data_IF_345105252107
#
_entry.id   IF_345105252107
#
_cell.length_a   1.000
_cell.length_b   1.000
_cell.length_c   1.000
_cell.angle_alpha   90.00
_cell.angle_beta   90.00
_cell.angle_gamma   90.00
#
_symmetry.space_group_name_H-M   'P 1'
#
loop_
_entity.id
_entity.type
_entity.pdbx_description
1 polymer ?
#
# COMPACT_ATOMS: atom_id res chain seq x y z
N UNK A 1 14.43 -3.46 25.77
CA UNK A 1 14.86 -4.80 25.44
C UNK A 1 15.33 -4.61 23.70
N UNK A 2 16.13 -5.89 23.18
CA UNK A 2 16.86 -5.39 21.52
C UNK A 2 15.60 -5.17 20.41
N UNK A 3 15.90 -4.65 19.65
CA UNK A 3 15.25 -3.79 18.57
C UNK A 3 15.22 -5.39 17.63
N UNK A 4 14.30 -6.12 17.66
CA UNK A 4 14.54 -7.45 16.62
C UNK A 4 14.68 -6.45 14.56
N UNK A 5 13.84 -5.83 14.26
CA UNK A 5 12.96 -5.30 13.48
C UNK A 5 12.57 -3.72 13.49
N UNK A 6 12.82 -3.01 12.33
CA UNK A 6 11.44 -1.73 12.18
C UNK A 6 11.13 -1.48 11.32
N UNK A 7 9.63 -1.74 11.05
CA UNK A 7 9.18 -1.99 9.59
C UNK A 7 9.39 -0.56 8.80
N UNK A 8 9.65 0.64 9.19
CA UNK A 8 10.19 1.79 8.47
C UNK A 8 11.30 1.97 8.18
N UNK A 9 12.25 1.57 8.92
CA UNK A 9 13.99 1.00 8.25
C UNK A 9 13.95 0.15 6.82
N UNK A 10 12.89 -0.92 7.10
CA UNK A 10 13.06 -1.93 5.96
C UNK A 10 12.13 -1.38 5.14
N UNK A 11 11.43 -0.60 4.88
CA UNK A 11 10.39 0.28 4.44
C UNK A 11 11.39 1.07 2.99
N UNK A 12 12.35 1.55 4.03
CA UNK A 12 13.30 2.99 3.22
C UNK A 12 13.94 2.30 2.71
N UNK A 13 14.61 0.85 3.13
CA UNK A 13 15.29 0.12 2.42
C UNK A 13 15.18 -0.63 0.92
N UNK A 14 13.80 -0.63 0.63
CA UNK A 14 12.85 -1.73 -0.21
C UNK A 14 12.89 -0.60 -1.25
N UNK A 15 13.56 -1.64 -2.48
CA UNK A 15 12.59 -0.91 -3.88
C UNK A 15 11.05 -0.17 -3.89
N UNK A 16 11.18 1.06 -4.40
CA UNK A 16 9.61 1.28 -4.40
C UNK A 16 8.99 0.39 -5.52
N UNK A 17 9.20 -0.76 -6.42
CA UNK A 17 8.77 -1.67 -7.44
C UNK A 17 8.66 -2.43 -6.85
N UNK A 18 9.26 -3.00 -5.46
CA UNK A 18 8.79 -4.29 -5.03
C UNK A 18 7.83 -4.25 -3.89
N UNK A 19 7.27 -2.70 -3.37
CA UNK A 19 6.36 -2.81 -2.77
C UNK A 19 4.72 -3.45 -3.57
N UNK A 20 4.18 -3.60 -2.78
CA UNK A 20 2.74 -4.47 -3.81
C UNK A 20 1.72 -3.41 -2.78
N UNK A 21 1.08 -2.73 -3.56
CA UNK A 21 -0.31 -2.01 -3.04
C UNK A 21 -1.39 -2.28 -4.06
N UNK A 22 -2.24 -2.64 -3.34
CA UNK A 22 -3.98 -2.98 -4.23
C UNK A 22 -4.61 -1.84 -4.12
N UNK A 23 -5.69 -1.39 -4.53
CA UNK A 23 -7.06 -0.54 -5.06
C UNK A 23 -8.06 -1.44 -5.49
N UNK A 24 -9.26 -0.59 -5.11
CA UNK A 24 -10.09 -0.85 -5.49
C UNK A 24 -10.77 -0.12 -6.61
N UNK A 25 -10.42 -0.66 -8.20
CA UNK A 25 -11.16 0.16 -9.37
C UNK A 25 -11.91 0.24 -9.60
N UNK A 26 -13.62 1.25 -9.68
CA UNK A 26 -14.75 1.04 -9.80
C UNK A 26 -14.58 0.70 -11.80
N UNK A 27 -15.66 -0.24 -11.96
CA UNK A 27 -16.11 -0.35 -13.49
C UNK A 27 -14.79 -1.45 -13.66
N UNK A 28 -14.04 -2.28 -13.15
CA UNK A 28 -13.20 -3.05 -13.62
C UNK A 28 -13.59 -4.45 -13.40
N UNK A 29 -13.36 -5.46 -14.25
CA UNK A 29 -13.35 -6.92 -14.04
C UNK A 29 -11.78 -7.43 -12.82
N UNK A 30 -11.16 -6.06 -12.36
CA UNK A 30 -10.10 -6.41 -11.61
C UNK A 30 -10.31 -6.69 -10.42
N UNK A 31 -11.55 -6.36 -9.52
CA UNK A 31 -11.62 -6.29 -8.65
C UNK A 31 -12.29 -7.23 -8.14
N UNK A 32 -11.97 -8.53 -8.78
CA UNK A 32 -12.20 -10.41 -8.15
C UNK A 32 -11.11 -11.02 -7.50
N UNK A 33 -10.13 -9.97 -6.70
CA UNK A 33 -8.97 -10.83 -6.34
C UNK A 33 -7.81 -9.94 -6.70
N UNK A 34 -6.98 -10.08 -6.18
CA UNK A 34 -5.04 -9.41 -6.70
C UNK A 34 -5.11 -9.58 -7.83
N UNK A 35 -4.67 -8.90 -8.42
CA UNK A 35 -4.42 -9.28 -10.07
C UNK A 35 -3.55 -7.90 -10.13
N UNK A 36 -2.84 -7.88 -11.46
CA UNK A 36 -2.33 -6.47 -11.73
C UNK A 36 -2.85 -5.88 -12.17
N UNK A 37 -4.00 -5.82 -12.47
CA UNK A 37 -5.13 -4.63 -13.46
C UNK A 37 -5.43 -4.15 -11.92
N UNK A 38 -5.63 -4.38 -10.41
CA UNK A 38 -5.69 -3.72 -9.41
C UNK A 38 -4.43 -3.40 -8.54
N UNK A 39 -3.09 -2.91 -8.87
CA UNK A 39 -1.79 -2.94 -8.66
C UNK A 39 -2.24 -1.29 -8.62
N UNK A 40 -1.71 -0.64 -7.54
CA UNK A 40 -1.05 0.88 -7.56
C UNK A 40 0.32 0.86 -8.39
N UNK A 41 0.57 0.79 -9.58
CA UNK A 41 1.27 0.61 -10.13
C UNK A 41 1.57 1.91 -11.49
N UNK A 42 2.27 2.69 -12.15
CA UNK A 42 2.13 2.96 -13.54
C UNK A 42 1.45 2.82 -14.52
N UNK A 43 1.89 1.36 -15.00
CA UNK A 43 1.38 0.89 -16.04
C UNK A 43 -0.03 0.98 -15.87
N UNK A 44 -1.06 1.41 -14.73
CA UNK A 44 -2.63 1.16 -14.42
C UNK A 44 -3.19 2.76 -13.98
N UNK A 45 -1.95 3.96 -14.52
CA UNK A 45 -2.03 5.34 -14.33
C UNK A 45 -3.90 5.89 -14.91
N UNK A 46 -4.54 5.26 -16.22
CA UNK A 46 -5.51 5.24 -16.49
C UNK A 46 -6.53 4.99 -15.84
N UNK A 47 -6.84 3.69 -14.99
CA UNK A 47 -7.84 3.54 -14.19
C UNK A 47 -7.16 3.86 -13.00
N UNK A 48 -6.24 4.27 -12.33
CA UNK A 48 -6.04 4.98 -11.03
C UNK A 48 -6.78 6.71 -11.36
N UNK A 49 -6.69 6.82 -11.99
CA UNK A 49 -6.77 8.77 -12.29
C UNK A 49 -8.26 8.40 -12.12
N UNK A 50 -9.13 7.39 -12.58
CA UNK A 50 -10.78 7.42 -12.80
C UNK A 50 -11.11 7.81 -10.84
N UNK A 51 -10.19 7.75 -9.83
CA UNK A 51 -10.24 7.67 -8.31
C UNK A 51 -10.27 8.86 -8.22
N UNK A 52 -10.07 10.24 -8.80
CA UNK A 52 -10.14 11.16 -8.40
C UNK A 52 -11.18 12.15 -9.42
N UNK A 53 -11.64 12.64 -8.66
CA UNK A 53 -12.79 13.62 -8.98
C UNK A 53 -12.32 14.50 -9.59
N UNK A 54 -12.26 15.46 -10.96
CA UNK A 54 -11.59 16.09 -11.12
C UNK A 54 -12.78 17.19 -12.02
N UNK A 55 -13.13 17.61 -10.74
CA UNK A 55 -13.98 19.22 -11.42
C UNK A 55 -12.61 19.78 -12.24
N UNK A 56 -13.00 19.87 -13.48
CA UNK A 56 -12.11 20.63 -14.44
C UNK A 56 -10.95 20.58 -14.86
N UNK A 57 -10.56 19.12 -15.58
CA UNK A 57 -9.22 18.13 -15.58
C UNK A 57 -8.44 18.56 -14.91
N UNK A 58 -8.56 19.45 -13.77
CA UNK A 58 -7.10 19.75 -12.80
C UNK A 58 -6.78 18.42 -12.01
N UNK A 59 -5.82 17.61 -12.34
CA UNK A 59 -4.94 16.81 -11.50
C UNK A 59 -3.96 18.60 -11.51
N UNK A 60 -3.34 18.48 -10.20
CA UNK A 60 -2.64 19.71 -10.18
C UNK A 60 -1.12 19.42 -10.75
N UNK A 61 -1.08 20.10 -11.88
CA UNK A 61 -0.09 20.04 -12.43
C UNK A 61 1.16 20.23 -11.89
N UNK A 62 1.54 19.15 -10.91
CA UNK A 62 2.33 19.70 -9.79
C UNK A 62 3.91 20.30 -10.07
N UNK A 63 4.38 20.20 -11.46
CA UNK A 63 5.75 20.42 -12.14
C UNK A 63 5.62 21.06 -13.10
N UNK A 64 4.20 21.50 -13.57
CA UNK A 64 4.27 22.07 -15.43
C UNK A 64 4.32 23.43 -14.99
N UNK A 65 3.08 23.92 -14.06
CA UNK A 65 2.78 24.96 -13.85
C UNK A 65 3.23 26.13 -13.04
N UNK A 66 3.62 27.23 -13.60
CA UNK A 66 4.29 28.41 -13.79
C UNK A 66 3.57 28.82 -12.29
N UNK A 67 2.41 28.79 -11.67
CA UNK A 67 1.92 29.40 -10.91
C UNK A 67 2.11 28.32 -9.09
N UNK A 68 3.19 27.74 -9.38
CA UNK A 68 3.57 26.88 -8.48
C UNK A 68 5.31 27.62 -7.77
N UNK A 69 5.62 28.24 -7.61
CA UNK A 69 7.02 28.99 -7.81
C UNK A 69 8.35 28.53 -7.14
N UNK A 70 7.89 27.78 -5.99
CA UNK A 70 8.53 26.87 -5.28
C UNK A 70 9.54 25.47 -6.38
N UNK A 71 8.41 24.72 -6.68
CA UNK A 71 8.94 23.52 -7.19
C UNK A 71 9.38 23.01 -8.83
N UNK A 72 8.24 24.10 -9.45
CA UNK A 72 8.19 23.86 -10.91
C UNK A 72 9.64 24.68 -11.96
N UNK A 73 10.37 25.74 -11.14
CA UNK A 73 11.56 26.13 -11.41
C UNK A 73 12.71 25.78 -10.78
N UNK A 74 13.02 25.30 -10.19
CA UNK A 74 13.44 24.40 -9.66
C UNK A 74 14.34 22.95 -10.47
N UNK A 75 13.44 22.21 -11.02
CA UNK A 75 13.53 21.16 -11.90
C UNK A 75 13.51 21.01 -13.23
N UNK A 76 13.11 22.12 -13.95
CA UNK A 76 13.11 22.34 -15.39
C UNK A 76 13.96 21.46 -16.07
N UNK A 77 15.35 21.82 -15.66
CA UNK A 77 16.31 20.77 -16.67
C UNK A 77 15.99 19.60 -16.55
N UNK A 78 15.28 18.94 -15.62
CA UNK A 78 15.57 17.55 -15.62
C UNK A 78 14.78 16.60 -16.26
N UNK A 79 15.05 16.35 -17.18
CA UNK A 79 14.43 15.30 -18.49
C UNK A 79 13.42 14.43 -17.92
N UNK A 80 13.43 14.16 -16.76
CA UNK A 80 12.68 13.34 -16.40
C UNK A 80 11.18 13.96 -15.69
N UNK A 81 10.90 15.02 -15.47
CA UNK A 81 9.87 16.21 -15.43
C UNK A 81 9.37 16.45 -16.60
N UNK A 82 8.20 15.92 -16.72
CA UNK A 82 7.33 16.20 -17.83
C UNK A 82 6.38 16.67 -17.58
N UNK A 83 5.34 16.94 -18.40
CA UNK A 83 4.89 18.41 -17.86
C UNK A 83 2.88 18.32 -18.28
N UNK A 84 2.66 17.09 -18.41
CA UNK A 84 1.32 16.65 -19.03
C UNK A 84 0.30 16.11 -17.07
N UNK A 85 -1.08 15.94 -17.27
CA UNK A 85 -1.83 14.74 -16.43
C UNK A 85 -1.39 13.42 -16.12
N UNK A 86 -0.58 12.95 -17.14
CA UNK A 86 -0.32 11.24 -17.64
C UNK A 86 1.27 11.70 -16.28
N UNK A 87 1.92 12.46 -16.50
CA UNK A 87 3.17 12.64 -15.57
C UNK A 87 2.81 12.95 -13.98
N UNK A 88 1.63 13.78 -14.01
CA UNK A 88 1.70 13.69 -12.30
C UNK A 88 0.41 12.87 -11.60
N UNK A 89 -0.13 11.95 -12.40
CA UNK A 89 -0.64 10.86 -11.45
C UNK A 89 0.52 9.75 -11.61
N UNK A 90 1.17 9.40 -12.76
CA UNK A 90 2.14 8.56 -12.99
C UNK A 90 3.54 8.95 -11.37
N UNK A 91 3.80 10.28 -11.14
CA UNK A 91 3.90 10.58 -9.95
C UNK A 91 3.59 10.76 -8.90
N UNK A 92 1.90 10.89 -8.46
CA UNK A 92 1.32 10.65 -7.47
C UNK A 92 1.60 9.12 -6.99
N UNK A 93 1.17 7.81 -7.95
CA UNK A 93 1.60 6.86 -7.81
C UNK A 93 2.49 6.23 -7.16
N UNK A 94 3.71 6.83 -7.98
CA UNK A 94 5.41 6.64 -7.20
C UNK A 94 5.54 7.17 -5.97
N UNK A 95 5.15 8.38 -5.39
CA UNK A 95 5.13 9.06 -4.29
C UNK A 95 4.31 7.86 -3.23
N UNK A 96 3.18 7.63 -3.56
CA UNK A 96 2.47 6.49 -2.20
C UNK A 96 3.60 5.60 -2.50
N UNK A 97 4.24 4.58 -3.48
CA UNK A 97 5.32 3.49 -3.59
C UNK A 97 6.44 4.04 -2.54
N UNK A 98 6.65 5.22 -2.46
CA UNK A 98 7.76 5.51 -1.66
C UNK A 98 8.79 6.24 -2.28
N UNK A 99 8.72 6.95 -3.57
CA UNK A 99 9.73 7.91 -4.22
C UNK A 99 9.84 9.02 -3.85
N UNK A 100 10.38 10.00 -3.83
CA UNK A 100 10.28 10.89 -3.76
C UNK A 100 9.85 12.15 -4.57
N UNK A 101 8.99 12.22 -5.41
CA UNK A 101 8.36 12.68 -6.43
C UNK A 101 7.83 14.46 -6.00
N UNK A 102 8.09 14.63 -5.13
CA UNK A 102 7.81 16.11 -4.44
C UNK A 102 9.24 16.96 -4.28
N UNK A 103 10.13 15.82 -4.39
CA UNK A 103 11.38 17.01 -4.17
C UNK A 103 12.11 17.36 -3.22
N UNK A 104 11.44 16.65 -2.14
CA UNK A 104 11.45 17.31 -0.32
C UNK A 104 12.97 17.77 0.22
N UNK A 105 14.14 16.71 -0.49
CA UNK A 105 15.22 17.58 -0.11
C UNK A 105 15.71 18.44 -1.28
N UNK A 106 15.33 18.77 -2.16
CA UNK A 106 15.83 19.98 -2.79
C UNK A 106 16.50 19.55 -4.27
N UNK A 107 17.12 17.94 -4.55
CA UNK A 107 18.32 18.07 -5.43
C UNK A 107 17.94 17.42 -7.05
N UNK A 108 16.62 17.40 -7.17
CA UNK A 108 15.61 16.99 -8.46
C UNK A 108 16.14 15.71 -8.69
N UNK A 109 16.41 15.05 -7.64
CA UNK A 109 16.18 13.40 -7.95
C UNK A 109 14.81 13.01 -7.79
N UNK A 110 13.94 12.84 -8.43
CA UNK A 110 12.35 12.04 -8.38
C UNK A 110 12.22 10.54 -7.60
N UNK A 111 13.55 10.07 -8.43
CA UNK A 111 13.48 8.45 -8.27
C UNK A 111 14.20 8.14 -7.25
N UNK A 112 14.70 8.66 -6.73
CA UNK A 112 15.03 8.23 -5.21
C UNK A 112 14.10 7.79 -4.46
N UNK A 113 13.94 7.34 -3.03
CA UNK A 113 13.06 6.70 -2.08
C UNK A 113 12.84 7.53 -0.75
N UNK A 114 11.76 8.68 -0.77
CA UNK A 114 11.47 9.51 0.22
C UNK A 114 11.69 8.91 1.79
N UNK A 115 12.23 9.75 2.30
CA UNK A 115 11.98 9.73 3.51
C UNK A 115 10.82 9.25 4.58
N UNK A 116 11.21 8.47 5.40
CA UNK A 116 9.60 7.81 6.07
C UNK A 116 8.66 7.46 5.29
N UNK A 117 8.77 6.41 4.44
CA UNK A 117 7.91 5.72 3.52
C UNK A 117 6.26 4.91 3.79
N UNK A 118 7.05 4.84 5.63
CA UNK A 118 5.05 4.08 5.85
C UNK A 118 4.84 5.32 6.51
N UNK A 119 3.08 4.88 6.55
CA UNK A 119 2.19 6.12 7.02
C UNK A 119 2.04 5.79 8.72
N UNK A 120 1.84 6.54 9.70
CA UNK A 120 1.58 6.63 10.47
C UNK A 120 0.70 5.53 11.23
N UNK A 121 0.64 5.06 12.18
CA UNK A 121 -0.08 4.11 12.75
C UNK A 121 -0.37 4.38 13.96
N UNK A 122 -1.44 5.63 14.04
CA UNK A 122 -1.90 5.68 15.37
C UNK A 122 -3.25 5.64 15.49
N UNK A 123 -4.10 5.06 16.47
CA UNK A 123 -5.30 4.62 17.14
C UNK A 123 -5.65 3.21 16.51
N UNK A 124 -4.95 2.36 15.87
CA UNK A 124 -5.17 1.33 15.44
C UNK A 124 -4.94 0.10 15.78
N UNK A 125 -5.63 -0.76 16.43
CA UNK A 125 -5.41 -1.93 16.56
C UNK A 125 -4.11 -3.21 15.98
N UNK A 126 -3.61 -3.41 16.30
CA UNK A 126 -2.36 -4.55 15.49
C UNK A 126 -3.33 -6.08 15.71
N UNK A 127 -3.54 -6.16 14.50
CA UNK A 127 -4.10 -7.74 14.37
C UNK A 127 -3.06 -9.05 13.82
N UNK A 128 -2.88 -10.15 14.72
CA UNK A 128 -1.55 -11.07 14.38
C UNK A 128 -2.92 -12.52 13.62
N UNK A 129 -2.66 -12.36 12.92
CA UNK A 129 -3.12 -13.38 12.01
C UNK A 129 -1.87 -14.69 11.72
N UNK A 130 -1.93 -15.66 12.19
CA UNK A 130 -1.07 -16.88 12.22
C UNK A 130 -1.97 -18.00 11.69
N UNK A 131 -1.18 -19.04 11.75
CA UNK A 131 -1.49 -20.57 11.72
C UNK A 131 -3.03 -20.56 11.90
N UNK A 132 -4.22 -21.57 11.84
CA UNK A 132 -5.26 -21.94 12.55
C UNK A 132 -4.70 -22.56 14.09
N UNK A 133 -5.06 -22.16 15.15
CA UNK A 133 -5.06 -22.87 16.02
C UNK A 133 -5.91 -23.38 17.42
N UNK A 134 -7.51 -23.06 17.05
CA UNK A 134 -8.77 -22.46 17.91
C UNK A 134 -8.48 -23.84 17.96
N UNK A 135 -9.53 -24.12 19.55
CA UNK A 135 -9.79 -25.46 19.93
C UNK A 135 -10.85 -26.14 19.29
N UNK A 136 -11.04 -27.38 19.09
CA UNK A 136 -12.09 -28.04 18.66
C UNK A 136 -12.76 -29.01 19.59
N UNK A 137 -12.51 -29.22 20.77
CA UNK A 137 -12.89 -29.99 21.42
C UNK A 137 -14.06 -29.07 22.51
N UNK A 138 -15.11 -29.88 22.89
CA UNK A 138 -16.19 -29.10 23.63
C UNK A 138 -16.89 -29.85 24.49
N UNK A 139 -17.12 -28.94 25.80
CA UNK A 139 -18.12 -29.85 26.70
C UNK A 139 -19.92 -29.32 26.12
N UNK A 140 -20.36 -29.25 25.24
CA UNK A 140 -21.62 -28.87 25.00
C UNK A 140 -22.09 -28.02 23.57
N UNK A 141 -22.79 -28.18 23.33
CA UNK A 141 -22.96 -27.91 21.26
C UNK A 141 -23.46 -26.10 21.87
N UNK A 142 -23.37 -25.53 22.67
CA UNK A 142 -23.61 -23.85 22.91
C UNK A 142 -21.52 -23.32 22.88
N UNK A 143 -21.01 -24.26 22.47
CA UNK A 143 -19.79 -23.54 22.74
C UNK A 143 -19.51 -23.28 21.12
N UNK A 144 -18.52 -22.58 20.56
CA UNK A 144 -17.65 -22.30 19.02
C UNK A 144 -16.63 -23.45 18.52
N UNK A 145 -16.40 -23.65 19.70
CA UNK A 145 -15.50 -25.54 19.03
C UNK A 145 -16.45 -26.36 18.92
N UNK A 146 -17.81 -26.46 19.19
CA UNK A 146 -19.04 -27.49 18.65
C UNK A 146 -19.33 -27.36 17.33
N UNK A 147 -18.99 -25.97 17.26
CA UNK A 147 -19.68 -25.71 15.48
C UNK A 147 -18.12 -26.08 14.32
N UNK A 148 -17.11 -25.04 15.26
CA UNK A 148 -15.68 -25.84 14.39
C UNK A 148 -15.23 -26.98 14.21
N UNK A 149 -16.16 -27.85 15.05
CA UNK A 149 -15.94 -29.36 14.91
C UNK A 149 -16.75 -30.08 13.65
N UNK A 150 -18.11 -29.46 14.18
CA UNK A 150 -18.92 -29.99 12.57
C UNK A 150 -18.83 -29.37 11.12
N UNK A 151 -17.90 -28.36 11.25
CA UNK A 151 -17.84 -27.61 9.89
C UNK A 151 -16.33 -27.77 9.74
N UNK A 152 -15.88 -28.96 9.67
CA UNK A 152 -14.44 -29.63 9.56
C UNK A 152 -13.07 -28.41 9.67
N UNK A 153 -13.23 -27.80 10.40
CA UNK A 153 -11.85 -26.78 10.58
C UNK A 153 -10.69 -27.05 10.58
N UNK A 154 -10.58 -28.92 11.80
CA UNK A 154 -9.26 -29.59 11.23
C UNK A 154 -8.86 -29.87 10.02
N UNK A 155 -9.59 -29.91 9.21
CA UNK A 155 -8.98 -29.99 7.28
C UNK A 155 -8.58 -28.44 7.12
N UNK A 156 -9.37 -27.50 7.66
CA UNK A 156 -8.71 -26.11 7.46
C UNK A 156 -7.69 -25.62 8.18
N UNK A 157 -7.18 -26.08 9.44
CA UNK A 157 -6.34 -26.03 10.17
C UNK A 157 -4.87 -26.86 9.80
N UNK A 158 -5.06 -28.14 9.13
CA UNK A 158 -4.12 -28.79 8.60
C UNK A 158 -3.61 -27.90 7.43
N UNK A 159 -4.43 -27.71 6.49
CA UNK A 159 -4.23 -26.89 5.02
C UNK A 159 -3.49 -25.62 5.47
N UNK A 160 -3.96 -24.93 6.17
CA UNK A 160 -2.92 -23.53 6.39
C UNK A 160 -1.90 -23.59 7.35
N UNK A 161 -1.48 -25.09 7.81
CA UNK A 161 -0.78 -25.22 9.21
C UNK A 161 0.92 -24.39 9.04
N UNK A 162 0.99 -24.55 7.34
CA UNK A 162 2.28 -23.61 6.99
C UNK A 162 1.88 -21.84 6.71
N UNK A 163 1.10 -21.47 6.94
CA UNK A 163 0.85 -19.82 7.23
C UNK A 163 1.92 -19.39 8.01
N UNK A 164 2.39 -18.03 6.97
CA UNK A 164 3.16 -16.94 7.73
C UNK A 164 2.41 -16.37 8.64
N UNK A 165 2.88 -15.95 10.14
CA UNK A 165 2.22 -15.31 10.72
C UNK A 165 2.43 -13.53 9.82
N UNK A 166 0.94 -12.90 10.31
CA UNK A 166 1.51 -11.08 9.18
C UNK A 166 0.50 -10.38 10.36
N UNK A 167 1.14 -9.75 10.66
CA UNK A 167 0.37 -8.59 11.35
C UNK A 167 -0.78 -7.43 10.56
N UNK A 168 -1.58 -7.36 10.51
CA UNK A 168 -2.19 -6.24 9.99
C UNK A 168 -2.71 -5.21 11.10
N UNK A 169 -2.71 -3.84 10.42
CA UNK A 169 -2.83 -2.84 10.64
C UNK A 169 -3.31 -1.77 9.92
N UNK A 170 -4.15 -0.56 10.29
CA UNK A 170 -4.68 0.56 9.70
C UNK A 170 -3.38 1.48 9.93
N UNK A 171 -3.19 2.21 8.75
CA UNK A 171 -2.52 3.53 9.15
C UNK A 171 -2.96 4.97 8.63
N UNK A 172 -2.54 6.21 9.40
CA UNK A 172 -3.45 7.54 9.04
C UNK A 172 -3.31 7.47 7.83
N UNK A 173 -2.30 7.32 6.82
CA UNK A 173 -2.37 7.55 4.91
C UNK A 173 -3.64 6.69 4.33
N UNK A 174 -4.44 5.95 4.94
CA UNK A 174 -5.63 5.36 4.69
C UNK A 174 -5.24 4.07 4.21
N UNK A 175 -4.22 3.27 4.37
CA UNK A 175 -3.89 2.10 3.84
C UNK A 175 -4.15 0.71 4.99
N UNK A 176 -4.33 -0.23 4.92
CA UNK A 176 -4.58 -1.44 5.11
C UNK A 176 -2.50 -2.17 5.09
N UNK A 177 -2.36 -1.70 5.90
CA UNK A 177 -0.96 -2.43 5.91
C UNK A 177 -0.75 -4.00 6.46
N UNK A 178 -0.11 -4.63 5.74
CA UNK A 178 0.23 -5.88 6.01
C UNK A 178 1.59 -6.55 6.05
N UNK A 179 1.93 -6.78 7.08
CA UNK A 179 3.65 -6.46 7.65
C UNK A 179 3.82 -8.18 7.94
N UNK A 180 4.42 -9.25 7.01
CA UNK A 180 4.37 -10.47 6.93
C UNK A 180 6.15 -10.32 7.72
N UNK A 181 6.76 -10.88 9.05
CA UNK A 181 8.03 -11.29 9.46
C UNK A 181 8.92 -12.29 8.82
N UNK A 182 9.72 -11.40 7.89
CA UNK A 182 10.72 -12.71 7.53
C UNK A 182 11.56 -12.83 8.20
#
# INVERSE_FOLDING_TARGET
>A
GKKNWDAAELLEKRKTDDRKIWTHLPNTSANSGYSNLNNWVTSNYQDIDKLFTHTNNEVPNYHSKSDNPTNTQRCKNVASVQNDNEDDIKGLIQFVRGQDYFDYDGDCNLTETRPNPLGDIYHSELVVVSKPSAETAFAGRNQESYWRSLKNYSSFAQKHSSRKETVYVGANDGMLLSLIHI
#
